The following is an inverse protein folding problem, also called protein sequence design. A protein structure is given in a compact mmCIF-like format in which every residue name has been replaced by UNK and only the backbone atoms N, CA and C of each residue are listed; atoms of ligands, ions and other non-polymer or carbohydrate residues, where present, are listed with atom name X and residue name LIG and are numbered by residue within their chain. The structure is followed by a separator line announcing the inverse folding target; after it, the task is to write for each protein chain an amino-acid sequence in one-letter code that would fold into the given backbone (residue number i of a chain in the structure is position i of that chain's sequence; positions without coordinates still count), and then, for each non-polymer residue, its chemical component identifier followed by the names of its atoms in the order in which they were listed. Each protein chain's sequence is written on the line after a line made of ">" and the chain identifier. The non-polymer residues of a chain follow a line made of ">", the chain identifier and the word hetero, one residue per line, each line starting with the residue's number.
data_IF_086367856404
#
_entry.id   IF_086367856404
#
_cell.length_a   1.000
_cell.length_b   1.000
_cell.length_c   1.000
_cell.angle_alpha   90.00
_cell.angle_beta   90.00
_cell.angle_gamma   90.00
#
_symmetry.space_group_name_H-M   'P 1'
#
loop_
_entity.id
_entity.type
_entity.pdbx_description
1 polymer ?
#
# COMPACT_ATOMS: atom_id res chain seq x y z
N UNK A 1 47.64 -20.86 4.72
CA UNK A 1 46.40 -19.13 5.68
C UNK A 1 45.83 -18.57 4.27
N UNK A 2 44.56 -19.06 3.81
CA UNK A 2 43.50 -18.33 3.17
C UNK A 2 42.34 -18.55 3.50
N UNK A 3 41.80 -17.61 4.49
CA UNK A 3 40.27 -17.51 4.98
C UNK A 3 39.78 -16.06 4.38
N UNK A 4 39.42 -16.87 3.22
CA UNK A 4 38.05 -15.54 2.41
C UNK A 4 36.57 -15.69 2.60
N UNK A 5 35.90 -15.65 3.76
CA UNK A 5 34.62 -15.78 3.80
C UNK A 5 34.22 -14.42 3.54
N UNK A 6 33.38 -14.48 2.36
CA UNK A 6 32.53 -13.05 2.22
C UNK A 6 30.89 -13.70 1.89
N UNK A 7 30.17 -14.01 3.39
CA UNK A 7 28.83 -14.66 2.35
C UNK A 7 28.01 -13.81 4.15
N UNK A 8 27.41 -12.19 3.78
CA UNK A 8 26.53 -12.28 4.38
C UNK A 8 25.67 -10.41 3.88
N UNK A 9 25.93 -10.15 2.55
CA UNK A 9 25.34 -9.35 1.84
C UNK A 9 24.20 -9.72 0.75
N UNK A 10 23.72 -11.01 0.84
CA UNK A 10 22.84 -11.46 -0.62
C UNK A 10 21.38 -12.19 0.61
N UNK A 11 21.27 -11.76 1.25
CA UNK A 11 20.02 -12.22 2.42
C UNK A 11 18.59 -11.13 2.81
N UNK A 12 19.03 -9.82 2.19
CA UNK A 12 18.22 -9.29 2.46
C UNK A 12 16.66 -8.66 2.34
N UNK A 13 17.44 -9.06 0.64
CA UNK A 13 16.34 -8.67 -0.66
C UNK A 13 15.38 -9.38 -0.97
N UNK A 14 14.84 -10.59 -0.10
CA UNK A 14 13.88 -10.94 0.01
C UNK A 14 12.84 -11.27 1.53
N UNK A 15 12.74 -9.76 2.13
CA UNK A 15 11.99 -9.88 3.24
C UNK A 15 11.04 -8.92 2.93
N UNK A 16 9.32 -9.74 2.96
CA UNK A 16 8.13 -9.12 2.87
C UNK A 16 8.09 -7.50 3.69
N UNK A 17 7.13 -6.67 3.05
CA UNK A 17 6.75 -5.54 3.61
C UNK A 17 6.75 -5.36 5.21
N UNK A 18 6.02 -6.49 5.48
CA UNK A 18 5.69 -6.81 6.93
C UNK A 18 6.87 -7.22 8.06
N UNK A 19 7.89 -8.07 7.17
CA UNK A 19 9.21 -7.98 7.99
C UNK A 19 9.99 -7.26 8.19
N UNK A 20 9.68 -6.31 6.99
CA UNK A 20 10.88 -5.20 6.94
C UNK A 20 10.40 -4.08 8.28
N UNK A 21 8.77 -3.82 8.15
CA UNK A 21 8.36 -3.24 9.33
C UNK A 21 8.76 -3.61 11.11
N UNK A 22 8.39 -4.75 11.03
CA UNK A 22 8.83 -5.16 12.39
C UNK A 22 10.07 -5.40 12.22
N UNK A 23 11.13 -5.60 11.76
CA UNK A 23 12.70 -5.15 11.74
C UNK A 23 13.06 -3.89 12.54
N UNK A 24 12.06 -3.12 11.16
CA UNK A 24 12.12 -1.57 11.55
C UNK A 24 11.74 -1.02 13.02
N UNK A 25 11.09 -1.33 13.79
CA UNK A 25 10.15 -1.63 15.24
C UNK A 25 11.45 -1.96 15.71
N UNK A 26 11.83 -3.24 15.64
CA UNK A 26 12.60 -4.04 16.32
C UNK A 26 14.29 -2.90 16.69
N UNK A 27 14.57 -2.08 15.49
CA UNK A 27 15.28 -1.20 15.44
C UNK A 27 15.53 -0.44 15.94
N UNK A 28 14.24 0.79 16.07
CA UNK A 28 13.52 1.96 16.47
C UNK A 28 13.59 1.08 17.89
N UNK A 29 13.10 0.20 18.56
CA UNK A 29 13.28 -0.13 20.13
C UNK A 29 14.70 -0.01 20.64
N UNK A 30 15.32 -0.86 19.84
CA UNK A 30 16.54 -1.14 20.51
C UNK A 30 17.34 0.32 19.92
N UNK A 31 17.69 1.27 19.35
CA UNK A 31 18.37 2.54 19.42
C UNK A 31 17.34 3.29 20.80
N UNK A 32 15.84 3.48 20.33
CA UNK A 32 15.70 4.13 21.87
C UNK A 32 16.12 3.18 23.44
N UNK A 33 15.98 1.82 23.61
CA UNK A 33 16.65 1.18 24.78
C UNK A 33 18.01 1.91 24.81
N UNK A 34 19.00 2.02 23.77
CA UNK A 34 20.26 1.95 23.77
C UNK A 34 20.73 3.53 24.51
N UNK A 35 19.78 4.65 23.87
CA UNK A 35 19.14 5.80 24.41
C UNK A 35 19.00 6.48 25.37
N UNK A 36 19.11 5.32 26.46
CA UNK A 36 18.03 5.08 27.86
C UNK A 36 16.84 5.53 28.07
N UNK A 37 15.74 5.79 26.66
CA UNK A 37 14.70 6.29 26.40
C UNK A 37 13.61 5.03 27.02
N UNK A 38 13.02 5.46 27.77
CA UNK A 38 11.60 4.77 28.45
C UNK A 38 11.07 4.72 27.35
N UNK A 39 9.65 3.32 27.23
CA UNK A 39 8.27 3.13 26.45
C UNK A 39 8.13 4.34 25.31
N UNK A 40 8.40 4.01 24.04
CA UNK A 40 8.09 4.68 22.52
C UNK A 40 6.72 5.98 23.75
N UNK A 41 7.49 6.63 22.84
CA UNK A 41 5.57 8.07 23.64
C UNK A 41 4.61 7.20 23.07
N UNK A 42 3.41 7.57 23.74
CA UNK A 42 2.18 6.47 23.24
C UNK A 42 1.65 6.50 22.13
N UNK A 43 1.84 8.05 21.19
CA UNK A 43 1.62 8.33 19.98
C UNK A 43 2.30 8.05 18.99
N UNK A 44 3.42 7.49 19.35
CA UNK A 44 4.49 6.42 18.51
C UNK A 44 3.84 5.04 18.17
N UNK A 45 3.48 4.68 19.27
CA UNK A 45 3.10 3.20 19.47
C UNK A 45 1.62 3.31 18.83
N UNK A 46 0.72 3.86 18.64
CA UNK A 46 -0.46 4.01 18.09
C UNK A 46 -0.18 4.23 16.55
N UNK A 47 0.67 5.22 16.35
CA UNK A 47 0.60 5.15 14.64
C UNK A 47 1.40 4.01 14.34
N UNK A 48 2.07 3.36 14.76
CA UNK A 48 2.91 1.85 14.76
C UNK A 48 2.16 1.15 14.35
N UNK A 49 1.20 1.15 15.44
CA UNK A 49 0.15 0.04 15.33
C UNK A 49 -0.97 0.16 14.43
N UNK A 50 -1.71 1.71 13.84
CA UNK A 50 -2.63 2.42 12.86
C UNK A 50 -1.76 1.98 11.35
N UNK A 51 -0.70 1.91 11.37
CA UNK A 51 0.22 1.40 10.16
C UNK A 51 0.01 0.02 10.02
N UNK A 52 0.40 -0.77 10.94
CA UNK A 52 0.40 -2.20 10.56
C UNK A 52 -0.77 -2.63 10.67
N UNK A 53 -1.95 -2.17 11.22
CA UNK A 53 -3.49 -2.45 10.86
C UNK A 53 -3.66 -1.82 9.32
N UNK A 54 -3.11 -1.12 8.71
CA UNK A 54 -3.29 -0.30 7.23
C UNK A 54 -2.82 -1.23 6.48
N UNK A 55 -1.56 -2.32 7.00
CA UNK A 55 -0.83 -3.08 5.80
C UNK A 55 -1.25 -4.60 5.94
N UNK A 56 -1.90 -4.88 7.11
CA UNK A 56 -2.45 -5.76 7.18
C UNK A 56 -3.82 -5.87 6.51
N UNK A 57 -4.66 -4.97 6.63
CA UNK A 57 -5.72 -4.53 5.83
C UNK A 57 -5.74 -4.45 4.34
N UNK A 58 -4.42 -3.76 4.05
CA UNK A 58 -4.23 -3.67 2.81
C UNK A 58 -3.79 -4.93 1.53
N UNK A 59 -3.28 -6.03 2.51
CA UNK A 59 -3.18 -7.47 2.17
C UNK A 59 -3.64 -8.69 2.42
N UNK A 60 -4.86 -8.14 3.16
CA UNK A 60 -6.07 -9.04 3.45
C UNK A 60 -6.23 -9.80 1.93
N UNK A 61 -6.83 -10.78 1.50
CA UNK A 61 -7.33 -11.97 0.85
C UNK A 61 -8.91 -10.90 0.21
N UNK A 62 -9.55 -10.20 0.88
CA UNK A 62 -10.60 -9.61 0.66
C UNK A 62 -10.50 -8.40 -0.10
N UNK A 63 -9.49 -7.60 0.55
CA UNK A 63 -9.02 -6.53 -0.28
C UNK A 63 -8.56 -6.50 -1.77
N UNK A 64 -7.45 -7.29 -1.21
CA UNK A 64 -6.86 -8.28 -2.74
C UNK A 64 -7.88 -8.31 -3.77
N UNK A 65 -9.19 -9.24 -3.42
CA UNK A 65 -9.79 -9.40 -4.20
C UNK A 65 -10.70 -8.05 -4.70
N UNK A 66 -10.65 -7.40 -3.82
CA UNK A 66 -11.40 -6.00 -4.71
C UNK A 66 -10.61 -5.46 -5.43
N UNK A 67 -9.16 -5.30 -5.22
CA UNK A 67 -7.69 -4.83 -6.31
C UNK A 67 -8.09 -5.89 -7.68
N UNK A 68 -7.97 -7.19 -7.67
CA UNK A 68 -8.22 -7.80 -9.17
C UNK A 68 -9.57 -7.73 -9.53
N UNK A 69 -10.91 -7.41 -9.13
CA UNK A 69 -11.62 -7.46 -9.78
C UNK A 69 -12.18 -6.09 -10.15
N UNK A 70 -11.30 -5.03 -9.43
CA UNK A 70 -10.98 -3.49 -10.14
C UNK A 70 -10.25 -3.37 -11.64
N UNK A 71 -9.07 -4.19 -10.91
CA UNK A 71 -8.25 -3.88 -12.40
C UNK A 71 -8.82 -5.13 -13.59
N UNK A 72 -9.36 -6.21 -13.34
CA UNK A 72 -10.15 -6.74 -14.49
C UNK A 72 -11.45 -6.47 -15.28
N UNK A 73 -11.97 -5.62 -14.50
CA UNK A 73 -12.88 -4.73 -14.94
C UNK A 73 -12.59 -3.74 -15.95
N UNK A 74 -11.47 -2.73 -15.46
CA UNK A 74 -11.16 -1.80 -16.10
C UNK A 74 -9.82 -2.27 -17.18
N UNK A 75 -9.55 -3.48 -16.91
CA UNK A 75 -8.18 -3.59 -18.29
C UNK A 75 -8.60 -2.93 -19.93
N UNK A 76 -9.97 -3.44 -20.07
CA UNK A 76 -9.87 -2.70 -21.70
C UNK A 76 -9.52 -1.55 -21.75
N UNK A 77 -9.48 -0.86 -20.80
CA UNK A 77 -9.39 0.98 -20.65
C UNK A 77 -7.94 0.84 -21.07
N UNK A 78 -7.04 -0.04 -20.99
CA UNK A 78 -5.49 0.84 -20.98
C UNK A 78 -5.22 1.32 -21.87
N UNK A 79 -5.39 0.90 -23.27
CA UNK A 79 -5.57 2.11 -24.37
C UNK A 79 -6.02 3.88 -24.39
N UNK A 80 -6.96 3.90 -23.73
CA UNK A 80 -7.30 4.69 -23.77
C UNK A 80 -5.96 5.64 -22.29
N UNK A 81 -5.55 6.58 -22.57
CA UNK A 81 -4.64 7.32 -21.50
C UNK A 81 -5.61 7.70 -20.69
N UNK A 82 -6.76 8.80 -21.00
CA UNK A 82 -7.86 9.99 -20.28
C UNK A 82 -8.03 8.90 -19.82
N UNK A 83 -8.89 7.65 -19.48
CA UNK A 83 -9.96 6.73 -18.99
C UNK A 83 -8.65 6.14 -18.68
N UNK A 84 -7.65 5.57 -18.93
CA UNK A 84 -6.90 4.86 -17.42
C UNK A 84 -6.53 6.20 -16.12
N UNK A 85 -5.88 7.20 -16.80
CA UNK A 85 -6.17 8.37 -15.36
C UNK A 85 -7.03 8.95 -14.33
N UNK A 86 -8.09 8.43 -15.07
CA UNK A 86 -9.87 8.80 -14.36
C UNK A 86 -10.11 7.62 -13.65
N UNK A 87 -10.22 5.89 -14.26
CA UNK A 87 -10.31 4.90 -13.29
C UNK A 87 -8.87 4.94 -12.13
N UNK A 88 -7.89 5.41 -12.08
CA UNK A 88 -6.83 5.32 -10.99
C UNK A 88 -7.38 6.64 -9.66
N UNK A 89 -8.06 8.09 -10.52
CA UNK A 89 -8.49 8.37 -9.62
C UNK A 89 -8.85 8.06 -8.92
N UNK A 90 -10.49 7.32 -9.05
CA UNK A 90 -11.44 6.22 -8.54
C UNK A 90 -10.90 5.65 -8.21
N UNK A 91 -10.11 4.75 -8.49
CA UNK A 91 -9.61 3.81 -7.56
C UNK A 91 -9.13 4.35 -5.92
N UNK A 92 -8.34 5.48 -6.19
CA UNK A 92 -7.50 5.74 -4.95
C UNK A 92 -8.78 6.28 -4.02
N UNK A 93 -9.96 7.00 -3.97
CA UNK A 93 -11.01 7.79 -3.85
C UNK A 93 -11.44 6.21 -3.34
N UNK A 94 -11.85 5.36 -3.55
CA UNK A 94 -12.33 3.83 -2.79
C UNK A 94 -11.61 3.63 -2.50
N UNK A 95 -10.82 3.34 -2.57
CA UNK A 95 -9.70 3.08 -1.69
C UNK A 95 -9.47 3.94 -0.35
N UNK A 96 -9.29 5.13 -0.04
CA UNK A 96 -9.15 5.87 1.23
C UNK A 96 -10.82 6.02 1.77
N UNK A 97 -11.75 5.21 0.85
CA UNK A 97 -13.25 5.23 1.58
C UNK A 97 -12.94 4.73 2.24
N UNK A 98 -12.82 3.11 2.10
CA UNK A 98 -12.78 1.41 2.78
C UNK A 98 -11.76 1.51 3.76
N UNK A 99 -10.30 2.22 3.31
CA UNK A 99 -9.53 2.74 4.56
C UNK A 99 -9.36 3.30 5.33
N UNK A 100 -10.47 4.38 5.53
CA UNK A 100 -11.16 5.07 6.25
C UNK A 100 -12.16 4.43 7.64
N UNK A 101 -13.02 4.04 6.21
CA UNK A 101 -14.35 2.56 7.06
C UNK A 101 -14.14 1.69 7.87
N UNK A 102 -12.96 0.84 7.25
CA UNK A 102 -12.91 -0.36 7.88
C UNK A 102 -11.33 0.06 8.81
N UNK A 103 -10.61 0.68 8.49
CA UNK A 103 -9.13 0.85 9.43
C UNK A 103 -9.26 1.63 10.60
N UNK A 104 -9.45 3.09 9.74
CA UNK A 104 -9.28 4.07 10.73
C UNK A 104 -10.15 4.26 11.09
N UNK A 105 -12.07 4.23 11.18
CA UNK A 105 -13.24 4.52 11.95
C UNK A 105 -12.72 4.55 13.14
N UNK A 106 -12.38 2.76 13.71
CA UNK A 106 -11.80 2.70 14.66
C UNK A 106 -10.56 2.69 15.35
N UNK A 107 -9.69 3.51 14.58
CA UNK A 107 -8.47 3.48 15.42
C UNK A 107 -9.17 5.31 16.17
N UNK A 108 -7.66 6.00 17.02
CA UNK A 108 -8.04 6.94 17.65
C UNK A 108 -8.02 8.01 16.76
N UNK A 109 -7.17 7.94 15.68
CA UNK A 109 -6.75 8.72 14.02
C UNK A 109 -8.45 8.74 13.25
N UNK A 110 -8.93 8.28 13.68
CA UNK A 110 -10.26 8.22 12.85
C UNK A 110 -9.85 8.11 10.59
N UNK A 111 -9.28 9.36 10.39
CA UNK A 111 -8.70 9.41 8.95
C UNK A 111 -7.52 8.97 8.35
N UNK A 112 -6.94 8.77 6.87
CA UNK A 112 -6.15 8.49 6.37
C UNK A 112 -5.38 9.89 6.62
N UNK A 113 -6.06 11.20 6.09
CA UNK A 113 -5.59 12.85 6.49
C UNK A 113 -4.52 12.79 7.75
N UNK A 114 -5.63 12.57 8.67
CA UNK A 114 -4.83 12.68 10.43
C UNK A 114 -3.52 11.70 10.56
N UNK A 115 -3.76 10.45 9.61
CA UNK A 115 -2.64 9.92 10.04
C UNK A 115 -1.67 10.24 9.52
N UNK A 116 -1.52 10.53 8.00
CA UNK A 116 -0.34 11.49 7.12
C UNK A 116 0.19 12.32 7.99
N UNK A 117 -0.47 13.49 8.75
CA UNK A 117 -0.41 14.86 9.61
C UNK A 117 0.68 13.90 10.80
N UNK A 118 0.17 13.21 11.90
CA UNK A 118 0.69 12.23 12.52
C UNK A 118 2.09 11.58 11.98
N UNK A 119 2.26 10.88 10.50
CA UNK A 119 3.63 10.53 10.18
C UNK A 119 4.11 11.53 10.08
N UNK A 120 3.79 12.84 9.11
CA UNK A 120 4.38 13.85 9.00
C UNK A 120 5.42 13.95 10.21
N UNK A 121 4.66 14.94 10.93
CA UNK A 121 5.26 15.10 12.37
C UNK A 121 5.76 14.05 12.83
N UNK A 122 5.97 13.22 12.92
CA UNK A 122 6.53 11.67 13.69
C UNK A 122 8.35 11.93 12.51
N UNK A 123 8.07 12.32 11.35
CA UNK A 123 9.25 12.05 10.61
C UNK A 123 10.23 13.33 10.74
N UNK A 124 8.96 14.72 11.41
CA UNK A 124 9.95 15.27 11.54
C UNK A 124 10.35 15.73 13.16
N UNK A 125 9.67 15.34 13.97
CA UNK A 125 9.94 15.20 15.22
C UNK A 125 10.90 13.94 16.31
N UNK A 126 10.89 12.72 15.36
CA UNK A 126 11.78 11.77 16.21
C UNK A 126 12.74 11.54 15.36
N UNK A 127 14.36 11.33 15.96
CA UNK A 127 15.26 11.57 15.01
C UNK A 127 15.70 10.33 14.58
N UNK A 128 14.78 8.99 14.89
CA UNK A 128 14.71 7.90 14.05
C UNK A 128 14.10 7.75 12.97
N UNK A 129 13.39 8.79 12.64
CA UNK A 129 12.76 9.03 11.23
C UNK A 129 13.36 10.49 10.46
N UNK A 130 14.49 10.83 11.32
CA UNK A 130 15.21 11.85 10.10
C UNK A 130 15.40 11.18 8.74
N UNK A 131 16.22 10.30 8.57
CA UNK A 131 16.11 9.71 7.27
C UNK A 131 15.34 9.38 6.10
N UNK A 132 13.90 9.41 6.47
CA UNK A 132 12.85 9.51 5.83
C UNK A 132 12.14 10.74 5.46
N UNK A 133 12.64 11.61 5.85
CA UNK A 133 12.20 13.36 5.51
C UNK A 133 12.35 13.47 4.11
N UNK A 134 13.51 13.08 3.16
CA UNK A 134 13.81 13.17 2.16
C UNK A 134 12.72 12.64 1.02
N UNK A 135 12.33 11.61 1.54
CA UNK A 135 11.20 10.85 0.55
C UNK A 135 9.68 11.53 1.21
N UNK A 136 9.14 12.08 2.47
CA UNK A 136 7.98 12.70 2.84
C UNK A 136 8.25 14.15 1.96
N UNK A 137 9.23 14.55 2.05
CA UNK A 137 9.11 15.98 1.24
C UNK A 137 8.95 15.78 -0.34
N UNK A 138 9.67 14.46 -0.92
CA UNK A 138 9.26 13.91 -2.43
C UNK A 138 8.04 13.50 -2.55
N UNK A 139 7.31 13.10 -2.02
CA UNK A 139 5.74 12.68 -2.00
C UNK A 139 4.95 13.60 -1.68
N UNK A 140 5.23 14.85 -0.76
CA UNK A 140 4.36 16.21 -0.79
C UNK A 140 4.60 17.32 -2.13
N UNK A 141 6.04 16.79 -2.86
CA UNK A 141 6.23 18.19 -3.76
C UNK A 141 5.57 17.79 -5.10
N UNK A 142 4.28 17.03 -5.04
CA UNK A 142 3.57 16.41 -6.35
C UNK A 142 4.28 16.13 -7.51
N UNK A 143 5.22 16.05 -7.87
CA UNK A 143 6.41 15.96 -8.80
C UNK A 143 6.26 14.44 -9.18
N UNK A 144 5.81 13.64 -8.78
CA UNK A 144 5.37 12.31 -9.69
C UNK A 144 3.51 11.69 -8.81
N UNK A 145 3.10 11.59 -9.61
CA UNK A 145 1.70 10.23 -8.68
C UNK A 145 2.18 9.35 -8.69
N UNK A 146 2.66 9.37 -7.23
CA UNK A 146 2.83 7.74 -6.40
C UNK A 146 1.96 6.65 -6.95
N UNK A 147 3.09 5.40 -7.50
CA UNK A 147 1.99 4.82 -7.86
C UNK A 147 1.46 4.06 -9.37
N UNK A 148 1.31 5.21 -9.98
CA UNK A 148 0.78 5.55 -11.24
C UNK A 148 1.47 4.65 -12.21
N UNK A 149 2.91 4.42 -12.03
CA UNK A 149 3.67 3.24 -13.17
C UNK A 149 3.13 2.04 -12.85
N UNK A 150 3.06 1.94 -11.60
CA UNK A 150 2.73 0.47 -11.20
C UNK A 150 0.93 0.41 -11.20
N UNK A 151 0.30 0.98 -11.16
CA UNK A 151 -0.92 0.68 -11.75
C UNK A 151 -1.60 0.45 -13.01
N UNK A 152 -0.46 1.54 -14.06
CA UNK A 152 -0.79 0.94 -15.24
C UNK A 152 0.05 0.08 -15.76
N UNK A 153 0.95 -0.75 -15.30
CA UNK A 153 1.87 -1.84 -15.61
C UNK A 153 0.66 -3.22 -15.17
N UNK A 154 -0.05 -2.70 -13.75
CA UNK A 154 -1.14 -4.21 -13.76
C UNK A 154 -1.99 -3.78 -14.45
N UNK A 155 -2.89 -2.71 -14.78
CA UNK A 155 -3.77 -2.90 -15.88
C UNK A 155 -3.10 -3.33 -17.26
N UNK A 156 -1.82 -3.06 -18.29
CA UNK A 156 -1.32 -3.97 -18.58
C UNK A 156 -1.45 -5.32 -18.70
N UNK A 157 -0.97 -5.78 -17.72
CA UNK A 157 -0.45 -7.34 -17.52
C UNK A 157 -2.40 -8.08 -17.33
N UNK A 158 -2.77 -7.45 -16.75
CA UNK A 158 -4.27 -8.10 -16.77
C UNK A 158 -4.69 -7.70 -17.75
N UNK A 159 -4.80 -6.64 -19.18
CA UNK A 159 -5.14 -6.88 -20.65
C UNK A 159 -4.81 -7.66 -21.12
N UNK A 160 -3.63 -7.99 -21.05
CA UNK A 160 -3.03 -8.96 -21.89
C UNK A 160 -3.42 -10.16 -21.48
N UNK A 161 -3.64 -10.57 -20.43
CA UNK A 161 -4.25 -11.84 -19.91
C UNK A 161 -5.41 -12.13 -20.34
N UNK A 162 -5.85 -11.10 -19.91
CA UNK A 162 -7.91 -11.16 -20.97
C UNK A 162 -7.86 -11.90 -22.23
N UNK A 163 -7.19 -10.51 -22.79
CA UNK A 163 -7.18 -10.79 -24.38
C UNK A 163 -5.89 -12.44 -25.32
N UNK A 164 -5.59 -12.57 -24.30
CA UNK A 164 -4.73 -13.98 -24.81
C UNK A 164 -5.27 -15.11 -24.39
N UNK A 165 -6.18 -15.45 -23.41
CA UNK A 165 -7.02 -16.86 -23.30
C UNK A 165 -8.22 -16.33 -24.65
N UNK A 166 -8.01 -18.19 -25.05
CA UNK A 166 -9.00 -18.45 -26.37
C UNK A 166 -10.66 -18.79 -25.34
N UNK A 167 -11.45 -18.40 -25.83
CA UNK A 167 -13.00 -17.67 -26.16
C UNK A 167 -13.41 -19.31 -25.23
N UNK A 168 -12.64 -20.64 -25.37
CA UNK A 168 -13.56 -21.65 -25.44
C UNK A 168 -13.24 -22.05 -23.91
N UNK A 169 -12.89 -20.84 -23.10
CA UNK A 169 -12.39 -21.36 -21.30
C UNK A 169 -13.31 -20.28 -20.63
N UNK A 170 -13.78 -19.33 -21.52
CA UNK A 170 -14.46 -18.15 -20.57
C UNK A 170 -16.01 -18.95 -20.08
N UNK A 171 -15.83 -19.54 -19.58
CA UNK A 171 -17.33 -20.02 -19.31
C UNK A 171 -17.23 -20.68 -17.84
N UNK A 172 -18.27 -20.08 -16.93
CA UNK A 172 -19.08 -20.57 -15.58
C UNK A 172 -18.58 -19.67 -14.18
N UNK A 173 -18.01 -18.46 -14.32
CA UNK A 173 -17.98 -17.55 -13.40
C UNK A 173 -18.68 -15.89 -13.81
N UNK A 174 -19.97 -16.26 -14.72
CA UNK A 174 -20.85 -15.05 -14.54
C UNK A 174 -22.00 -15.37 -13.86
N UNK A 175 -21.73 -14.98 -12.23
CA UNK A 175 -22.85 -14.95 -11.35
C UNK A 175 -22.17 -13.70 -10.45
N UNK A 176 -23.23 -13.00 -10.50
CA UNK A 176 -23.44 -11.46 -9.75
C UNK A 176 -22.98 -10.54 -10.47
N UNK A 177 -22.66 -10.04 -11.63
CA UNK A 177 -22.75 -8.80 -12.68
C UNK A 177 -23.62 -7.79 -11.72
N UNK A 178 -22.97 -6.47 -11.83
CA UNK A 178 -22.71 -5.56 -12.24
C UNK A 178 -24.07 -4.54 -12.32
N UNK A 179 -25.40 -5.70 -12.52
CA UNK A 179 -26.65 -4.73 -13.07
C UNK A 179 -27.69 -4.86 -11.86
N UNK A 180 -26.61 -5.53 -10.49
CA UNK A 180 -27.42 -4.55 -8.96
C UNK A 180 -26.34 -3.14 -8.52
N UNK A 181 -25.64 -2.83 -8.99
CA UNK A 181 -25.08 -1.66 -8.77
C UNK A 181 -25.45 -0.41 -9.48
N UNK A 182 -25.87 -0.50 -10.82
CA UNK A 182 -26.61 0.70 -11.77
C UNK A 182 -27.85 0.24 -12.57
N UNK A 183 -29.01 -0.14 -12.08
CA UNK A 183 -30.35 -0.67 -13.04
C UNK A 183 -30.10 0.92 -13.72
N UNK A 184 -30.89 0.55 -15.20
CA UNK A 184 -30.52 1.70 -16.21
C UNK A 184 -32.01 2.40 -15.82
N UNK A 185 -31.49 3.91 -15.10
CA UNK A 185 -32.81 5.09 -15.11
C UNK A 185 -34.07 4.90 -14.95
#
# INVERSE_FOLDING_TARGET
>A
MLDTSPTKAKKTNQMDCFSRLLLQHAHVEENLRAAGGASLPFELETLLRVASQTVLWLFSPETLGCFREFFRQNAALVLDKKAVRSCFIRFLHELEEHLNAEVFATSTLRSLANVAEQVIAAVYSHECFHSRRPLVRQILSGLSFAGWNMFVAQMRDTYIGATSLPDSLQSNERTVTFKTAFPPR
#
